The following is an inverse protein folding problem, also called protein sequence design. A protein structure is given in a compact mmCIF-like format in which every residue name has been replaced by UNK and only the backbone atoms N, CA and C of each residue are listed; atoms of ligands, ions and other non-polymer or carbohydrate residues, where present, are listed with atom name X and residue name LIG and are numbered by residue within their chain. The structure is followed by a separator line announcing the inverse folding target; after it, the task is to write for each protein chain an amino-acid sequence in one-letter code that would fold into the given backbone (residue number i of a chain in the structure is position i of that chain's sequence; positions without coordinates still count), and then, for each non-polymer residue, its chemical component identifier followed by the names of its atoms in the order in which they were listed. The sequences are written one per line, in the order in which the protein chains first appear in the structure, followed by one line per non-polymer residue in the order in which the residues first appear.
data_IF_259345012375
#
_entry.id   IF_259345012375
#
_cell.length_a   1.000
_cell.length_b   1.000
_cell.length_c   1.000
_cell.angle_alpha   90.00
_cell.angle_beta   90.00
_cell.angle_gamma   90.00
#
_symmetry.space_group_name_H-M   'P 1'
#
loop_
_entity.id
_entity.type
_entity.pdbx_description
1 polymer ?
#
# COMPACT_ATOMS: atom_id res chain seq x y z
N UNK A 1 -0.71 -10.86 -48.00
CA UNK A 1 -0.77 -9.64 -46.85
C UNK A 1 -1.09 -10.33 -46.12
N UNK A 2 0.01 -10.62 -44.61
CA UNK A 2 -0.46 -11.23 -43.48
C UNK A 2 -0.35 -10.16 -43.04
N UNK A 3 -0.90 -9.14 -41.93
CA UNK A 3 -0.60 -8.24 -40.88
C UNK A 3 -0.82 -9.00 -39.24
N UNK A 4 0.42 -8.63 -38.53
CA UNK A 4 0.49 -9.06 -37.50
C UNK A 4 -0.19 -8.74 -36.41
N UNK A 5 -0.64 -9.24 -35.36
CA UNK A 5 0.00 -8.48 -34.40
C UNK A 5 0.35 -9.87 -32.86
N UNK A 6 1.52 -9.91 -32.58
CA UNK A 6 1.80 -10.41 -30.98
C UNK A 6 1.59 -9.39 -29.81
N UNK A 7 0.26 -10.12 -28.86
CA UNK A 7 0.05 -9.90 -27.31
C UNK A 7 -1.05 -10.84 -26.82
N UNK A 8 -0.23 -11.41 -25.89
CA UNK A 8 -1.16 -11.96 -24.79
C UNK A 8 -0.09 -12.61 -23.66
N UNK A 9 0.31 -11.61 -23.09
CA UNK A 9 1.11 -11.89 -22.26
C UNK A 9 0.30 -12.06 -20.90
N UNK A 10 0.26 -13.38 -20.76
CA UNK A 10 -0.63 -14.01 -19.01
C UNK A 10 -0.29 -12.92 -17.80
N UNK A 11 -0.89 -11.92 -17.70
CA UNK A 11 -1.13 -11.32 -16.50
C UNK A 11 -1.86 -11.91 -15.66
N UNK A 12 -0.66 -13.11 -14.73
CA UNK A 12 -1.18 -13.62 -13.87
C UNK A 12 -1.83 -13.42 -12.85
N UNK A 13 -2.96 -13.09 -12.44
CA UNK A 13 -3.59 -13.22 -11.01
C UNK A 13 -3.64 -11.40 -10.72
N UNK A 14 -4.53 -9.98 -10.73
CA UNK A 14 -5.12 -10.07 -10.24
C UNK A 14 -5.68 -10.28 -9.30
N UNK A 15 -4.86 -10.66 -7.79
CA UNK A 15 -5.67 -11.39 -6.41
C UNK A 15 -7.00 -10.39 -6.04
N UNK A 16 -8.19 -10.86 -6.36
CA UNK A 16 -9.38 -10.36 -6.53
C UNK A 16 -9.35 -10.05 -4.80
N UNK A 17 -9.37 -8.80 -4.13
CA UNK A 17 -10.08 -8.14 -2.66
C UNK A 17 -11.30 -8.78 -2.28
N UNK A 18 -10.80 -9.87 -1.61
CA UNK A 18 -11.94 -10.75 -1.05
C UNK A 18 -12.84 -10.04 -0.09
N UNK A 19 -13.68 -9.25 -0.90
CA UNK A 19 -14.68 -8.82 0.30
C UNK A 19 -15.25 -10.05 1.06
N UNK A 20 -14.94 -9.78 2.51
CA UNK A 20 -15.96 -10.79 3.15
C UNK A 20 -17.13 -11.20 2.62
N UNK A 21 -17.89 -12.18 2.24
CA UNK A 21 -19.07 -12.19 1.76
C UNK A 21 -19.96 -12.24 3.14
N UNK A 22 -20.59 -11.32 2.60
CA UNK A 22 -21.55 -10.73 3.70
C UNK A 22 -22.51 -11.70 3.60
N UNK A 23 -22.80 -12.68 4.69
CA UNK A 23 -23.58 -13.73 4.99
C UNK A 23 -25.34 -12.32 4.32
N UNK A 24 -26.02 -13.63 3.26
CA UNK A 24 -26.60 -13.15 2.73
C UNK A 24 -27.79 -12.63 3.41
N UNK A 25 -29.00 -11.43 3.28
CA UNK A 25 -30.37 -11.96 4.18
C UNK A 25 -30.94 -13.00 4.40
N UNK A 26 -30.67 -14.03 2.93
CA UNK A 26 -31.10 -15.28 3.13
C UNK A 26 -30.37 -16.58 4.15
N UNK A 27 -29.00 -15.74 4.35
CA UNK A 27 -28.35 -16.81 5.60
C UNK A 27 -28.76 -16.68 6.67
N UNK A 28 -29.03 -15.52 7.51
CA UNK A 28 -29.79 -14.71 8.27
C UNK A 28 -30.65 -15.88 8.44
N UNK A 29 -32.06 -15.62 7.72
CA UNK A 29 -33.44 -16.52 7.74
C UNK A 29 -33.19 -18.15 7.67
N UNK A 30 -31.96 -18.65 7.10
CA UNK A 30 -31.68 -19.88 7.18
C UNK A 30 -31.37 -20.48 8.35
N UNK A 31 -30.64 -19.54 9.30
CA UNK A 31 -29.93 -19.31 10.71
C UNK A 31 -31.02 -18.94 11.70
N UNK A 32 -32.14 -18.33 11.37
CA UNK A 32 -33.63 -18.54 12.40
C UNK A 32 -33.98 -19.27 12.25
N UNK A 33 -34.21 -20.08 11.14
CA UNK A 33 -35.25 -21.75 10.61
C UNK A 33 -34.37 -22.48 11.25
N UNK A 34 -33.70 -22.94 11.72
CA UNK A 34 -32.65 -24.03 12.15
C UNK A 34 -32.43 -23.67 14.16
N UNK A 35 -32.81 -22.05 14.60
CA UNK A 35 -32.74 -21.89 15.80
C UNK A 35 -33.87 -22.29 16.08
N UNK A 36 -34.88 -21.71 15.34
CA UNK A 36 -36.50 -22.12 15.76
C UNK A 36 -36.70 -23.78 16.34
N UNK A 37 -36.11 -24.66 15.19
CA UNK A 37 -35.97 -26.14 15.34
C UNK A 37 -35.44 -26.65 16.92
N UNK A 38 -34.59 -26.20 16.88
CA UNK A 38 -33.27 -26.51 18.09
C UNK A 38 -34.46 -25.95 19.37
N UNK A 39 -35.16 -24.73 19.47
CA UNK A 39 -35.70 -24.21 21.10
C UNK A 39 -36.91 -24.88 21.38
N UNK A 40 -37.82 -25.72 20.11
CA UNK A 40 -38.90 -26.18 20.65
C UNK A 40 -38.53 -27.78 21.37
N UNK A 41 -37.31 -28.05 21.82
CA UNK A 41 -36.47 -29.43 22.20
C UNK A 41 -36.16 -29.12 24.01
N UNK A 42 -36.39 -28.00 24.64
CA UNK A 42 -35.53 -27.95 25.62
C UNK A 42 -36.73 -27.34 26.53
N UNK A 43 -37.31 -28.39 27.22
CA UNK A 43 -37.91 -28.53 28.70
C UNK A 43 -37.88 -27.29 29.56
N UNK A 44 -39.22 -26.86 30.38
CA UNK A 44 -39.17 -25.20 30.50
C UNK A 44 -38.49 -25.32 31.86
N UNK A 45 -37.88 -24.40 32.80
CA UNK A 45 -37.79 -24.04 33.85
C UNK A 45 -38.23 -22.40 34.10
N UNK A 46 -37.27 -21.58 33.40
CA UNK A 46 -37.26 -20.30 33.71
C UNK A 46 -37.04 -19.90 32.20
N UNK A 47 -37.54 -19.63 31.05
CA UNK A 47 -37.38 -18.87 29.94
C UNK A 47 -37.36 -17.19 29.96
N UNK A 48 -36.22 -17.18 29.54
CA UNK A 48 -35.82 -15.37 29.73
C UNK A 48 -36.34 -15.19 28.77
N UNK A 49 -37.39 -14.25 28.35
CA UNK A 49 -38.02 -13.69 26.88
C UNK A 49 -37.99 -12.10 27.43
N UNK A 50 -36.84 -11.37 26.22
CA UNK A 50 -36.95 -10.07 26.35
C UNK A 50 -38.45 -9.62 25.81
N UNK A 51 -38.90 -8.44 26.28
CA UNK A 51 -39.97 -7.53 26.13
C UNK A 51 -39.82 -7.33 24.41
N UNK A 52 -41.22 -7.66 23.75
CA UNK A 52 -41.48 -6.88 22.29
C UNK A 52 -40.45 -5.41 22.69
N UNK A 53 -40.76 -4.23 23.06
CA UNK A 53 -40.12 -3.22 23.29
C UNK A 53 -38.78 -2.90 23.13
N UNK A 54 -37.86 -4.56 24.23
CA UNK A 54 -36.73 -4.69 24.25
C UNK A 54 -36.08 -5.40 23.10
N UNK A 55 -36.92 -6.02 22.26
CA UNK A 55 -36.78 -6.61 21.13
C UNK A 55 -35.93 -5.60 20.07
N UNK A 56 -37.44 -4.76 20.07
CA UNK A 56 -37.32 -3.53 18.79
C UNK A 56 -36.32 -2.63 19.14
N UNK A 57 -36.04 -2.39 20.87
CA UNK A 57 -34.59 -1.80 21.03
C UNK A 57 -33.33 -2.20 20.21
N UNK A 58 -33.10 -3.39 20.63
CA UNK A 58 -31.76 -4.48 20.28
C UNK A 58 -31.50 -4.29 18.66
N UNK A 59 -32.64 -4.62 18.41
CA UNK A 59 -33.04 -4.61 16.82
C UNK A 59 -32.59 -3.15 15.76
N UNK A 60 -32.76 -2.02 16.60
CA UNK A 60 -32.33 -0.75 16.42
C UNK A 60 -31.21 -0.42 16.61
N UNK A 61 -30.72 -0.80 17.39
CA UNK A 61 -29.08 -0.80 18.16
C UNK A 61 -28.29 -1.88 16.95
N UNK A 62 -28.87 -2.53 16.48
CA UNK A 62 -27.89 -3.01 15.46
C UNK A 62 -27.81 -2.72 14.38
N UNK A 63 -28.56 -2.27 13.75
CA UNK A 63 -28.90 -1.63 12.76
C UNK A 63 -27.88 -0.24 12.63
N UNK A 64 -28.14 0.45 13.15
CA UNK A 64 -27.28 1.47 13.85
C UNK A 64 -25.83 1.46 13.43
N UNK A 65 -25.65 0.17 14.01
CA UNK A 65 -24.22 -0.12 14.56
C UNK A 65 -23.77 -0.26 13.38
N UNK A 66 -24.43 -1.19 12.53
CA UNK A 66 -24.53 -1.66 11.18
C UNK A 66 -24.14 -0.38 10.44
N UNK A 67 -24.97 0.19 10.23
CA UNK A 67 -24.75 1.52 8.94
C UNK A 67 -23.65 2.34 9.76
N UNK A 68 -23.55 2.29 10.92
CA UNK A 68 -21.85 3.09 10.90
C UNK A 68 -20.73 2.74 10.50
N UNK A 69 -20.54 1.02 10.60
CA UNK A 69 -19.61 0.21 10.23
C UNK A 69 -19.56 0.21 8.66
N UNK A 70 -21.18 0.26 7.87
CA UNK A 70 -20.59 0.40 6.56
C UNK A 70 -19.92 1.72 5.85
N UNK A 71 -20.26 2.90 7.02
CA UNK A 71 -19.95 4.22 6.43
C UNK A 71 -18.62 4.22 6.58
N UNK A 72 -17.98 3.51 7.81
CA UNK A 72 -16.61 3.93 8.10
C UNK A 72 -15.95 3.17 7.14
N UNK A 73 -16.62 1.84 6.52
CA UNK A 73 -15.73 0.80 5.24
C UNK A 73 -16.12 1.57 4.40
N UNK A 74 -17.16 2.08 3.63
CA UNK A 74 -17.18 2.92 2.32
C UNK A 74 -16.13 4.25 2.39
N UNK A 75 -15.66 5.01 3.37
CA UNK A 75 -14.74 5.61 3.23
C UNK A 75 -13.43 5.63 3.33
N UNK A 76 -12.83 4.15 4.16
CA UNK A 76 -11.72 3.40 3.62
C UNK A 76 -11.84 3.04 2.31
N UNK A 77 -12.91 2.56 1.67
CA UNK A 77 -12.64 2.07 -0.05
C UNK A 77 -13.24 3.24 -0.57
N UNK A 78 -13.50 4.43 -0.35
CA UNK A 78 -13.25 5.56 -1.26
C UNK A 78 -11.91 6.15 -1.28
N UNK A 79 -11.43 6.47 0.16
CA UNK A 79 -10.16 6.66 -0.13
C UNK A 79 -8.91 5.62 -0.50
N UNK A 80 -9.32 4.47 -0.61
CA UNK A 80 -8.33 3.51 -1.53
C UNK A 80 -8.11 3.65 -2.69
N UNK A 81 -9.64 3.84 -3.47
CA UNK A 81 -9.87 3.80 -4.76
C UNK A 81 -8.66 5.47 -5.40
N UNK A 82 -9.21 6.43 -4.43
CA UNK A 82 -8.03 8.01 -4.97
C UNK A 82 -7.28 7.74 -4.68
N UNK A 83 -6.32 6.61 -4.01
CA UNK A 83 -4.90 6.37 -3.68
C UNK A 83 -4.86 5.51 -4.85
N UNK A 84 -5.05 4.50 -4.96
CA UNK A 84 -5.47 4.10 -7.01
C UNK A 84 -5.12 5.11 -7.92
N UNK A 85 -5.99 5.69 -8.09
CA UNK A 85 -6.22 6.53 -9.13
C UNK A 85 -4.88 7.94 -8.95
N UNK A 86 -4.64 7.92 -8.78
CA UNK A 86 -3.37 9.05 -7.89
C UNK A 86 -2.14 8.39 -8.01
N UNK A 87 -2.13 7.27 -8.03
CA UNK A 87 -0.83 5.95 -8.27
C UNK A 87 -0.85 5.97 -9.54
N UNK A 88 -1.60 5.85 -10.66
CA UNK A 88 -1.67 5.33 -11.74
C UNK A 88 -1.83 7.05 -12.43
N UNK A 89 -1.83 8.25 -12.18
CA UNK A 89 -1.41 9.36 -12.69
C UNK A 89 0.15 9.68 -12.59
N UNK A 90 0.61 8.81 -11.20
CA UNK A 90 2.25 9.47 -11.10
C UNK A 90 2.58 8.45 -11.96
N UNK A 91 2.39 7.30 -12.34
CA UNK A 91 2.94 6.42 -12.79
C UNK A 91 2.99 7.35 -14.91
N UNK A 92 1.83 7.23 -15.11
CA UNK A 92 2.45 8.32 -16.62
C UNK A 92 2.86 9.05 -16.61
N UNK A 93 2.67 10.28 -15.48
CA UNK A 93 3.23 11.40 -15.75
C UNK A 93 5.12 11.06 -15.49
N UNK A 94 5.71 9.97 -14.50
CA UNK A 94 6.72 9.36 -14.69
C UNK A 94 7.39 9.24 -15.85
N UNK A 95 6.60 8.49 -16.80
CA UNK A 95 7.44 8.23 -18.25
C UNK A 95 7.16 9.51 -18.91
N UNK A 96 6.92 10.68 -18.69
CA UNK A 96 7.30 11.88 -18.96
C UNK A 96 7.67 12.85 -18.53
N UNK A 97 7.84 12.75 -17.28
CA UNK A 97 8.78 14.12 -16.78
C UNK A 97 9.89 13.25 -15.22
N UNK A 98 9.64 12.19 -15.21
CA UNK A 98 11.26 11.34 -14.77
C UNK A 98 11.31 11.33 -13.13
N UNK A 99 11.96 11.42 -11.95
CA UNK A 99 12.19 10.40 -10.50
C UNK A 99 10.90 11.00 -9.92
N UNK A 100 10.62 12.69 -10.08
CA UNK A 100 10.07 13.17 -8.66
C UNK A 100 8.99 12.35 -8.82
N UNK A 101 7.86 12.27 -9.80
CA UNK A 101 7.37 11.20 -9.56
C UNK A 101 6.69 9.80 -9.40
N UNK A 102 8.64 8.95 -9.51
CA UNK A 102 8.28 8.00 -9.30
C UNK A 102 8.55 7.45 -7.86
N UNK A 103 9.01 8.72 -6.87
CA UNK A 103 8.89 8.70 -5.48
C UNK A 103 7.99 8.66 -5.17
N UNK A 104 6.83 9.90 -5.64
CA UNK A 104 5.43 9.98 -5.24
C UNK A 104 4.46 8.46 -5.86
N UNK A 105 5.06 7.91 -6.71
CA UNK A 105 3.98 6.38 -6.91
C UNK A 105 4.67 5.46 -5.61
N UNK A 106 6.07 5.81 -5.59
CA UNK A 106 6.22 4.82 -4.12
C UNK A 106 5.61 5.05 -3.04
N UNK A 107 5.62 6.30 -2.70
CA UNK A 107 4.85 6.62 -1.31
C UNK A 107 3.20 5.96 -1.45
N UNK A 108 2.91 6.73 -2.60
CA UNK A 108 1.36 6.15 -2.61
C UNK A 108 0.88 4.53 -2.35
N UNK A 109 1.85 3.73 -3.25
CA UNK A 109 1.93 2.18 -3.04
C UNK A 109 1.79 2.03 -1.21
N UNK A 110 3.30 2.27 -0.87
CA UNK A 110 3.30 2.32 0.58
C UNK A 110 1.92 2.33 1.18
N UNK A 111 1.58 3.64 0.91
CA UNK A 111 0.28 4.38 1.77
C UNK A 111 -0.77 3.25 1.56
N UNK A 112 -1.03 3.06 0.20
CA UNK A 112 -2.56 1.68 0.13
C UNK A 112 -2.11 0.36 0.85
N UNK A 113 -0.54 0.14 0.81
CA UNK A 113 -0.50 -1.23 1.71
C UNK A 113 -0.41 -1.20 3.03
N UNK A 114 -0.63 -0.01 3.87
CA UNK A 114 -1.19 0.52 4.82
C UNK A 114 -2.68 0.53 5.26
N UNK A 115 -3.13 1.18 4.22
CA UNK A 115 -4.92 1.15 4.05
C UNK A 115 -4.77 -0.25 4.15
N UNK A 116 -4.81 -1.20 3.52
CA UNK A 116 -4.99 -2.35 3.11
C UNK A 116 -5.37 -3.00 4.56
N UNK A 117 -4.39 -2.88 5.38
CA UNK A 117 -4.19 -3.40 6.88
C UNK A 117 -2.96 -4.35 6.92
N UNK A 118 -2.30 -4.48 5.24
CA UNK A 118 -1.28 -5.29 5.77
C UNK A 118 0.31 -4.76 6.21
N UNK A 119 0.93 -5.56 6.40
CA UNK A 119 2.49 -5.32 7.12
C UNK A 119 3.35 -5.03 6.17
N UNK A 120 3.83 -3.67 6.59
CA UNK A 120 5.15 -2.97 5.74
C UNK A 120 6.28 -2.99 6.30
N UNK A 121 7.32 -3.01 5.36
CA UNK A 121 8.33 -2.94 6.13
C UNK A 121 8.86 -1.52 6.73
N UNK A 122 9.76 -1.95 7.58
CA UNK A 122 10.37 -0.34 8.76
C UNK A 122 10.80 0.37 7.65
N UNK A 123 11.89 0.15 7.00
CA UNK A 123 12.29 0.99 6.06
C UNK A 123 11.18 1.63 4.76
N UNK A 124 9.80 1.57 4.32
CA UNK A 124 9.30 1.77 3.19
C UNK A 124 8.44 3.15 4.30
N UNK A 125 7.66 2.51 5.13
CA UNK A 125 7.45 3.43 6.61
C UNK A 125 7.87 4.98 6.57
N UNK A 126 9.57 4.57 7.02
CA UNK A 126 10.29 5.74 7.17
C UNK A 126 10.31 6.79 6.19
N UNK A 127 10.53 6.01 4.68
CA UNK A 127 10.25 6.81 3.19
C UNK A 127 9.18 7.22 3.61
N UNK A 128 8.19 6.93 3.64
CA UNK A 128 6.90 7.45 3.55
C UNK A 128 6.67 8.94 4.37
N UNK A 129 7.10 8.41 5.98
CA UNK A 129 6.90 9.38 6.73
C UNK A 129 7.98 10.81 6.61
N UNK A 130 9.11 10.71 5.74
CA UNK A 130 10.38 11.50 5.35
C UNK A 130 9.71 12.75 4.01
N UNK A 131 9.09 11.62 3.21
CA UNK A 131 8.67 12.11 1.87
C UNK A 131 7.66 12.87 1.95
N UNK A 132 6.29 12.46 2.63
CA UNK A 132 4.96 12.35 2.60
C UNK A 132 4.60 12.22 4.13
N UNK A 133 4.25 12.79 5.03
CA UNK A 133 4.15 12.46 6.54
C UNK A 133 2.20 12.90 6.44
N UNK A 134 1.97 13.41 5.61
CA UNK A 134 0.06 13.53 5.73
C UNK A 134 -0.17 12.53 5.37
N UNK A 135 0.30 12.22 4.17
CA UNK A 135 -0.17 10.67 3.40
C UNK A 135 0.05 9.54 4.48
N UNK A 136 1.12 9.14 5.24
CA UNK A 136 1.26 8.41 6.04
C UNK A 136 0.31 8.21 7.11
N UNK A 137 -0.15 9.97 8.00
CA UNK A 137 -0.76 9.76 8.93
C UNK A 137 -2.12 9.94 8.69
N UNK A 138 -2.99 9.55 7.50
CA UNK A 138 -4.31 9.67 6.78
C UNK A 138 -4.66 8.32 6.34
N UNK A 139 -3.07 7.47 5.79
CA UNK A 139 -2.92 6.04 5.32
C UNK A 139 -3.16 5.15 7.03
N UNK A 140 -2.61 5.60 8.18
CA UNK A 140 -2.72 4.51 9.25
C UNK A 140 -3.94 5.14 10.11
N UNK A 141 -4.52 6.60 9.65
CA UNK A 141 -6.22 6.66 10.25
C UNK A 141 -7.06 6.18 9.70
N UNK A 142 -7.34 5.64 7.94
CA UNK A 142 -7.55 4.60 7.33
C UNK A 142 -7.48 3.22 7.14
N UNK A 143 -6.48 2.54 7.76
CA UNK A 143 -5.67 1.33 8.01
C UNK A 143 -7.09 0.36 8.34
N UNK A 144 -7.18 -0.84 7.00
CA UNK A 144 -8.15 -1.73 8.11
C UNK A 144 -7.84 -2.92 8.73
N UNK A 145 -8.39 -3.14 9.72
CA UNK A 145 -8.10 -4.66 10.34
C UNK A 145 -8.05 -5.59 9.54
N UNK A 146 -7.06 -6.74 9.64
CA UNK A 146 -7.48 -8.37 8.72
C UNK A 146 -6.40 -8.70 9.61
N UNK A 147 -7.30 -9.96 9.66
CA UNK A 147 -7.05 -11.02 10.86
C UNK A 147 -6.07 -11.48 10.25
N UNK A 148 -5.26 -12.04 8.52
CA UNK A 148 -4.02 -12.07 8.57
C UNK A 148 -3.30 -10.99 7.31
N UNK A 149 -2.63 -10.18 7.86
CA UNK A 149 -1.91 -9.47 7.12
C UNK A 149 -0.98 -9.57 6.26
N UNK A 150 -0.65 -9.26 5.02
CA UNK A 150 0.15 -9.66 4.03
C UNK A 150 1.19 -9.14 4.15
N UNK A 151 1.99 -10.04 4.48
CA UNK A 151 3.81 -9.21 4.72
C UNK A 151 4.80 -9.38 3.58
N UNK A 152 4.93 -7.81 3.60
CA UNK A 152 5.45 -7.13 1.66
C UNK A 152 6.64 -7.14 2.04
N UNK A 153 7.56 -7.83 0.89
CA UNK A 153 9.02 -6.78 1.07
C UNK A 153 8.99 -5.60 0.05
N UNK A 154 10.18 -4.81 0.77
CA UNK A 154 10.69 -3.38 0.62
C UNK A 154 10.42 -2.97 -0.93
N UNK A 155 9.87 -1.99 -0.93
CA UNK A 155 9.91 -1.28 -2.45
C UNK A 155 11.22 -0.39 -2.89
N UNK A 156 12.04 -0.53 -2.02
CA UNK A 156 13.13 0.26 -1.78
C UNK A 156 14.28 0.12 -2.07
N UNK A 157 14.37 -1.71 -2.27
CA UNK A 157 15.41 -2.73 -2.22
C UNK A 157 15.77 -3.03 -3.88
N UNK A 158 15.47 -2.46 -4.61
CA UNK A 158 15.25 -2.37 -6.46
C UNK A 158 16.66 -0.73 -6.45
N UNK A 159 16.31 0.13 -5.47
CA UNK A 159 17.05 1.57 -5.52
C UNK A 159 18.30 1.15 -5.02
N UNK A 160 18.29 0.32 -4.02
CA UNK A 160 19.54 -0.16 -3.07
C UNK A 160 20.84 -0.89 -4.50
N UNK A 161 20.48 -1.51 -5.56
CA UNK A 161 21.72 -2.03 -6.33
C UNK A 161 21.99 -0.78 -7.32
N UNK A 162 21.25 0.21 -7.62
CA UNK A 162 21.30 1.72 -7.93
C UNK A 162 22.53 2.89 -7.99
N UNK A 163 21.85 2.90 -6.23
CA UNK A 163 22.97 3.33 -5.05
C UNK A 163 24.19 2.77 -5.16
N UNK A 164 24.45 1.39 -4.92
CA UNK A 164 25.77 0.80 -5.00
C UNK A 164 26.24 0.94 -6.37
N UNK A 165 25.51 1.28 -7.49
CA UNK A 165 26.14 0.87 -8.33
C UNK A 165 27.06 2.41 -8.68
N UNK A 166 26.23 3.81 -7.82
CA UNK A 166 26.59 4.92 -8.04
C UNK A 166 27.70 5.30 -7.44
N UNK A 167 27.30 4.86 -6.02
CA UNK A 167 28.86 4.95 -5.13
C UNK A 167 30.11 4.19 -5.43
N UNK A 168 29.69 3.24 -5.89
CA UNK A 168 31.31 2.25 -6.90
C UNK A 168 32.05 3.71 -8.24
N UNK A 169 30.73 3.99 -8.93
CA UNK A 169 31.26 5.05 -9.92
C UNK A 169 31.99 6.01 -9.51
N UNK A 170 31.54 6.46 -8.54
CA UNK A 170 32.39 7.94 -7.56
C UNK A 170 33.72 7.58 -6.84
N UNK A 171 34.36 6.11 -6.41
CA UNK A 171 35.49 6.03 -5.88
C UNK A 171 36.90 5.67 -7.33
N UNK A 172 36.17 5.48 -8.49
CA UNK A 172 37.06 5.17 -9.87
C UNK A 172 37.85 6.55 -10.13
N UNK A 173 37.21 7.68 -9.75
CA UNK A 173 37.87 9.33 -10.39
C UNK A 173 38.64 9.76 -9.20
N UNK A 174 39.11 8.49 -8.67
CA UNK A 174 40.50 9.60 -7.75
C UNK A 174 41.61 8.56 -7.47
N UNK A 175 42.45 8.49 -9.21
CA UNK A 175 43.36 8.33 -9.41
C UNK A 175 44.56 9.64 -10.15
N UNK A 176 45.22 10.20 -9.08
CA UNK A 176 46.08 10.88 -9.10
C UNK A 176 46.66 11.41 -9.94
N UNK A 177 46.66 13.49 -9.41
CA UNK A 177 47.15 14.65 -10.10
C UNK A 177 47.92 14.66 -9.09
N UNK A 178 49.25 14.69 -8.96
CA UNK A 178 49.67 14.66 -7.23
C UNK A 178 51.24 14.94 -7.13
N UNK A 179 52.17 15.41 -8.00
CA UNK A 179 53.21 16.32 -7.78
C UNK A 179 54.29 15.72 -7.58
N UNK A 180 55.16 15.52 -8.05
CA UNK A 180 56.80 14.69 -7.73
C UNK A 180 57.58 15.23 -8.50
N UNK A 181 58.17 16.90 -7.35
CA UNK A 181 59.10 17.42 -7.73
C UNK A 181 60.85 16.65 -8.34
N UNK A 182 60.86 17.00 -8.95
CA UNK A 182 62.65 17.23 -9.30
C UNK A 182 63.31 18.58 -10.48
N UNK A 183 64.00 18.79 -9.74
CA UNK A 183 64.83 19.67 -9.86
C UNK A 183 65.92 19.58 -11.39
N UNK A 184 65.76 20.11 -12.19
CA UNK A 184 66.77 20.58 -13.07
C UNK A 184 66.88 21.17 -14.42
N UNK A 185 66.79 22.21 -14.93
CA UNK A 185 67.66 22.89 -15.79
C UNK A 185 67.57 24.28 -16.09
N UNK A 186 68.77 25.11 -15.47
CA UNK A 186 69.02 26.31 -15.64
C UNK A 186 69.39 26.53 -17.23
N UNK A 187 69.24 28.17 -17.12
CA UNK A 187 69.22 28.52 -18.70
C UNK A 187 69.59 28.32 -20.15
N UNK A 188 68.61 29.70 -21.08
CA UNK A 188 69.33 29.45 -22.20
C UNK A 188 68.40 30.82 -22.74
N UNK A 189 68.88 32.09 -23.10
CA UNK A 189 68.51 32.84 -23.77
C UNK A 189 67.30 33.77 -23.97
N UNK A 190 67.51 35.20 -23.82
CA UNK A 190 66.87 35.97 -24.40
C UNK A 190 67.70 37.17 -24.66
N UNK A 191 67.91 37.10 -26.67
CA UNK A 191 68.98 37.77 -26.88
C UNK A 191 68.40 39.31 -27.18
N UNK A 192 69.20 40.34 -26.42
CA UNK A 192 69.28 41.85 -27.25
C UNK A 192 70.70 41.48 -28.18
N UNK A 193 69.79 42.38 -29.61
CA UNK A 193 70.58 43.26 -30.37
C UNK A 193 69.73 42.38 -31.50
#
# INVERSE_FOLDING_TARGET
MRTANIIDGQNKQSETYKFIPKTSSNDIINQKAKQEDQLNSYDFGNQLTISDEGLELLNKQMTEKSEEENKEENKIRDYYLELREQLKQAHESADATGESFESLGKCIQIAMRIVSGDRVPLQDQQYLMEHNMELYSMAMNMRMVKEDPKEWESLLEEDKEILKLQEFSLQENSIDTGTGIDASVEAINNKGL
#
